data_IF_822686668428
#
_entry.id   IF_822686668428
#
_cell.length_a   1.000
_cell.length_b   1.000
_cell.length_c   1.000
_cell.angle_alpha   90.00
_cell.angle_beta   90.00
_cell.angle_gamma   90.00
#
_symmetry.space_group_name_H-M   'P 1'
#
loop_
_entity.id
_entity.type
_entity.pdbx_description
1 polymer ?
#
# COMPACT_ATOMS: atom_id res chain seq x y z
N UNK A 1 4.03 13.10 -27.58
CA UNK A 1 4.19 11.06 -27.35
C UNK A 1 5.58 12.27 -26.39
N UNK A 2 5.10 12.25 -25.06
CA UNK A 2 5.91 12.43 -23.61
C UNK A 2 6.68 11.58 -23.59
N UNK A 3 8.41 11.91 -24.17
CA UNK A 3 9.43 10.85 -23.40
C UNK A 3 9.32 11.22 -21.78
N UNK A 4 9.30 10.11 -21.37
CA UNK A 4 9.28 9.86 -19.65
C UNK A 4 10.79 10.19 -19.39
N UNK A 5 11.51 10.53 -18.48
CA UNK A 5 12.51 11.17 -17.78
C UNK A 5 13.10 10.13 -17.52
N UNK A 6 14.90 10.04 -17.14
CA UNK A 6 15.52 8.87 -16.38
C UNK A 6 15.20 9.66 -15.06
N UNK A 7 14.75 8.47 -14.26
CA UNK A 7 15.19 8.91 -12.96
C UNK A 7 16.10 9.39 -12.58
N UNK A 8 16.28 10.99 -12.46
CA UNK A 8 17.91 11.43 -12.24
C UNK A 8 17.78 11.56 -10.51
N UNK A 9 16.65 11.33 -9.37
CA UNK A 9 16.27 11.35 -8.75
C UNK A 9 15.84 12.53 -8.17
N UNK A 10 15.62 13.94 -9.29
CA UNK A 10 14.50 15.02 -9.07
C UNK A 10 13.29 14.95 -8.53
N UNK A 11 12.93 15.57 -7.94
CA UNK A 11 11.77 15.73 -7.21
C UNK A 11 10.42 15.42 -8.12
N UNK A 12 9.84 14.06 -7.63
CA UNK A 12 8.56 13.74 -8.24
C UNK A 12 7.70 14.69 -9.53
N UNK A 13 7.50 15.51 -10.15
CA UNK A 13 7.20 16.18 -10.56
C UNK A 13 5.69 16.11 -11.03
N UNK A 14 4.58 16.60 -10.25
CA UNK A 14 3.10 16.06 -10.27
C UNK A 14 2.03 15.71 -9.13
N UNK A 15 2.73 16.02 -8.15
CA UNK A 15 2.28 16.03 -6.42
C UNK A 15 2.67 17.48 -5.92
N UNK A 16 1.49 17.81 -5.49
CA UNK A 16 2.16 19.31 -4.29
C UNK A 16 3.23 18.86 -3.26
N UNK A 17 3.98 19.64 -2.82
CA UNK A 17 4.82 19.40 -1.68
C UNK A 17 4.51 18.72 -0.35
N UNK A 18 4.42 17.82 0.26
CA UNK A 18 4.16 17.35 1.56
C UNK A 18 4.70 18.03 2.45
N UNK A 19 3.96 18.10 3.65
CA UNK A 19 4.65 18.83 4.81
C UNK A 19 5.13 17.69 5.67
N UNK A 20 5.99 18.25 6.47
CA UNK A 20 6.74 17.13 7.56
C UNK A 20 5.49 16.09 8.27
N UNK A 21 4.39 16.59 8.65
CA UNK A 21 3.14 16.33 9.13
C UNK A 21 2.51 14.96 8.22
N UNK A 22 2.09 15.42 7.08
CA UNK A 22 2.06 14.57 5.74
C UNK A 22 2.54 13.40 5.13
N UNK A 23 4.30 13.30 5.62
CA UNK A 23 5.09 12.45 5.63
C UNK A 23 4.92 11.30 6.68
N UNK A 24 4.42 12.11 7.92
CA UNK A 24 4.48 11.12 8.78
C UNK A 24 3.11 10.40 8.98
N UNK A 25 2.09 11.10 8.64
CA UNK A 25 0.89 10.19 8.11
C UNK A 25 0.92 9.24 7.31
N UNK A 26 1.95 9.85 5.96
CA UNK A 26 2.10 8.34 4.80
C UNK A 26 2.49 7.66 5.86
N UNK A 27 3.72 7.40 5.97
CA UNK A 27 4.67 6.69 7.08
C UNK A 27 4.03 5.98 7.85
N UNK A 28 2.95 6.49 8.65
CA UNK A 28 2.12 5.44 9.42
C UNK A 28 1.31 4.62 8.61
N UNK A 29 0.35 5.11 7.81
CA UNK A 29 -0.23 4.45 7.33
C UNK A 29 -0.01 3.17 6.35
N UNK A 30 1.30 3.23 5.89
CA UNK A 30 2.56 2.22 5.03
C UNK A 30 2.92 1.10 6.52
N UNK A 31 3.08 1.85 7.06
CA UNK A 31 3.68 1.00 8.56
C UNK A 31 2.43 -0.10 9.18
N UNK A 32 1.28 0.66 9.15
CA UNK A 32 0.08 -0.06 9.36
C UNK A 32 -0.05 -1.32 8.25
N UNK A 33 0.10 -0.81 7.36
CA UNK A 33 -0.56 -1.72 6.10
C UNK A 33 1.05 -3.25 6.10
N UNK A 34 1.88 -2.91 6.15
CA UNK A 34 3.17 -3.76 6.30
C UNK A 34 2.85 -4.74 7.53
N UNK A 35 2.72 -4.09 9.21
CA UNK A 35 2.07 -4.81 10.48
C UNK A 35 1.04 -6.06 9.93
N UNK A 36 -0.22 -5.21 9.38
CA UNK A 36 -1.02 -6.19 9.06
C UNK A 36 -1.05 -7.46 7.40
N UNK A 37 -0.36 -7.15 7.07
CA UNK A 37 0.12 -7.62 5.98
C UNK A 37 1.43 -9.00 6.30
N UNK A 38 1.85 -8.49 7.38
CA UNK A 38 3.22 -9.29 7.90
C UNK A 38 2.23 -10.49 9.17
N UNK A 39 1.22 -10.12 9.62
CA UNK A 39 0.54 -11.06 10.50
C UNK A 39 -0.39 -11.81 9.65
N UNK A 40 -0.61 -11.45 8.39
CA UNK A 40 -2.01 -12.62 7.08
C UNK A 40 -0.47 -13.07 6.70
N UNK A 41 0.25 -13.06 6.62
CA UNK A 41 1.42 -13.79 6.10
C UNK A 41 1.84 -15.23 7.31
N UNK A 42 1.95 -14.79 8.36
CA UNK A 42 2.10 -15.72 9.38
C UNK A 42 1.76 -16.51 9.58
N UNK A 43 -0.42 -16.07 9.64
CA UNK A 43 -1.63 -16.73 9.64
C UNK A 43 -1.74 -17.61 8.22
N UNK A 44 -1.21 -17.60 7.06
CA UNK A 44 -1.10 -18.66 6.29
C UNK A 44 -0.35 -19.71 6.69
N UNK A 45 0.58 -19.58 7.16
CA UNK A 45 1.32 -20.60 7.57
C UNK A 45 0.96 -21.73 8.45
N UNK A 46 0.31 -20.50 9.56
CA UNK A 46 -1.18 -21.61 11.11
C UNK A 46 -2.30 -22.13 10.10
N UNK A 47 -2.75 -21.67 8.99
CA UNK A 47 -4.31 -22.55 7.97
C UNK A 47 -4.09 -23.47 7.09
N UNK A 48 -2.10 -23.58 6.37
CA UNK A 48 -2.33 -24.48 5.82
C UNK A 48 -2.11 -25.95 6.32
N UNK A 49 -3.11 -26.21 6.95
CA UNK A 49 -2.41 -27.64 7.67
C UNK A 49 -3.37 -28.88 6.68
N UNK A 50 -4.37 -28.37 5.87
CA UNK A 50 -5.22 -29.67 5.37
C UNK A 50 -5.77 -28.93 3.86
N UNK A 51 -6.24 -29.78 2.88
CA UNK A 51 -6.73 -29.88 1.65
C UNK A 51 -7.72 -28.80 1.90
N UNK A 52 -8.43 -28.76 3.04
CA UNK A 52 -9.79 -27.85 3.07
C UNK A 52 -9.32 -26.51 3.34
N UNK A 53 -8.27 -26.23 3.97
CA UNK A 53 -8.35 -24.76 4.55
C UNK A 53 -8.24 -23.64 3.25
N UNK A 54 -8.32 -24.31 1.97
CA UNK A 54 -7.99 -23.81 0.56
C UNK A 54 -8.83 -22.61 0.38
N UNK A 55 -10.21 -22.10 1.13
CA UNK A 55 -11.57 -21.16 1.53
C UNK A 55 -10.58 -20.29 2.57
N UNK A 56 -10.13 -20.18 4.02
CA UNK A 56 -9.49 -19.55 4.27
C UNK A 56 -8.07 -19.12 3.67
N UNK A 57 -7.12 -19.88 3.16
CA UNK A 57 -6.29 -19.31 2.33
C UNK A 57 -6.36 -18.51 1.21
N UNK A 58 -7.58 -18.15 0.59
CA UNK A 58 -8.39 -17.18 -0.51
C UNK A 58 -8.50 -16.39 0.66
N UNK A 59 -9.41 -16.19 1.90
CA UNK A 59 -9.53 -15.17 1.97
C UNK A 59 -8.31 -14.33 2.77
N UNK A 60 -7.29 -14.99 3.15
CA UNK A 60 -6.18 -14.12 3.59
C UNK A 60 -5.56 -13.27 2.80
N UNK A 61 -5.10 -13.85 1.10
CA UNK A 61 -4.96 -13.26 -0.48
C UNK A 61 -5.68 -12.31 -0.35
N UNK A 62 -7.13 -12.38 -0.41
CA UNK A 62 -8.02 -11.26 -0.67
C UNK A 62 -8.02 -10.44 0.40
N UNK A 63 -7.67 -10.30 1.85
CA UNK A 63 -7.36 -9.53 2.79
C UNK A 63 -5.82 -8.60 2.09
N UNK A 64 -4.83 -9.45 1.61
CA UNK A 64 -3.47 -8.92 1.62
C UNK A 64 -3.66 -7.85 0.55
N UNK A 65 -4.57 -7.65 -0.92
CA UNK A 65 -4.95 -7.25 -1.50
C UNK A 65 -5.69 -5.66 -1.59
N UNK A 66 -6.98 -6.03 -0.50
CA UNK A 66 -7.79 -4.98 0.46
C UNK A 66 -6.96 -4.39 0.95
N UNK A 67 -5.78 -4.42 1.60
CA UNK A 67 -5.15 -3.78 2.65
C UNK A 67 -4.09 -2.71 1.72
N UNK A 68 -3.57 -3.45 0.53
CA UNK A 68 -2.20 -2.94 -0.35
C UNK A 68 -3.24 -1.87 -0.66
N UNK A 69 -4.67 -2.01 -1.44
CA UNK A 69 -5.64 -0.78 -1.85
C UNK A 69 -6.18 0.13 -0.93
N UNK A 70 -6.40 -0.29 0.30
CA UNK A 70 -6.68 0.56 1.60
C UNK A 70 -5.87 1.83 1.26
N UNK A 71 -4.62 1.14 1.76
CA UNK A 71 -2.83 1.74 1.87
C UNK A 71 -2.68 2.85 0.98
N UNK A 72 -2.88 2.35 -0.63
CA UNK A 72 -2.56 3.36 -1.53
C UNK A 72 -3.88 4.32 -2.00
N UNK A 73 -5.22 3.73 -1.39
CA UNK A 73 -6.17 5.42 -1.42
C UNK A 73 -5.82 6.25 -0.28
N UNK A 74 -5.60 5.73 1.12
CA UNK A 74 -4.98 6.55 2.14
C UNK A 74 -3.78 7.45 1.84
N UNK A 75 -2.76 6.45 0.97
CA UNK A 75 -1.52 7.47 0.55
C UNK A 75 -2.53 8.84 -0.28
N UNK A 76 -2.97 8.17 -1.37
CA UNK A 76 -3.47 9.37 -2.44
C UNK A 76 -4.15 10.00 -1.78
N UNK A 77 -4.72 10.12 -0.63
CA UNK A 77 -5.78 11.26 0.19
C UNK A 77 -4.39 12.01 0.74
N UNK A 78 -3.88 11.76 1.42
CA UNK A 78 -2.84 12.24 1.80
C UNK A 78 -2.00 13.39 0.86
N UNK A 79 -1.91 12.61 -0.03
CA UNK A 79 -1.05 13.75 -1.00
C UNK A 79 -1.63 14.88 -1.79
N UNK A 80 -3.09 14.30 -1.68
CA UNK A 80 -4.00 15.10 -2.09
C UNK A 80 -3.62 15.62 -4.13
N UNK A 81 -3.29 14.78 -4.70
CA UNK A 81 -2.93 15.09 -5.86
C UNK A 81 -4.18 16.07 -6.51
N UNK A 82 -3.02 17.34 -7.13
CA UNK A 82 -3.51 18.54 -7.51
C UNK A 82 -4.63 18.37 -8.23
N UNK A 83 -5.92 19.29 -8.46
CA UNK A 83 -6.58 19.27 -9.30
C UNK A 83 -7.03 18.71 -10.91
N UNK A 84 -5.68 18.90 -11.73
CA UNK A 84 -5.11 19.18 -12.92
C UNK A 84 -4.51 17.43 -13.02
N UNK A 85 -4.60 16.37 -12.47
CA UNK A 85 -4.58 15.06 -12.47
C UNK A 85 -5.18 13.53 -12.89
#
# INVERSE_FOLDING_TARGET
MSEAKPQDGSTVKGYRELSFGEIGKMNQFKDLSRQFINLLREHVNDVQRTPHDWEAVEWIKQAEFDMKRACMAACRAVARPDDDC
#
